data_IF_495864525957
#
_entry.id   IF_495864525957
#
_cell.length_a   1.000
_cell.length_b   1.000
_cell.length_c   1.000
_cell.angle_alpha   90.00
_cell.angle_beta   90.00
_cell.angle_gamma   90.00
#
_symmetry.space_group_name_H-M   'P 1'
#
loop_
_entity.id
_entity.type
_entity.pdbx_description
1 polymer ?
#
# COMPACT_ATOMS: atom_id res chain seq x y z
N UNK A 1 -33.43 -6.65 21.04
CA UNK A 1 -32.49 -7.28 19.94
C UNK A 1 -31.54 -5.57 19.48
N UNK A 2 -30.93 -6.26 19.13
CA UNK A 2 -29.48 -5.35 18.55
C UNK A 2 -29.52 -4.72 17.55
N UNK A 3 -29.72 -3.41 17.30
CA UNK A 3 -30.05 -2.56 16.36
C UNK A 3 -28.44 -2.37 16.05
N UNK A 4 -27.93 -2.77 14.99
CA UNK A 4 -26.47 -2.19 14.36
C UNK A 4 -26.61 -0.85 14.25
N UNK A 5 -26.54 0.24 15.07
CA UNK A 5 -26.28 0.88 14.42
C UNK A 5 -24.26 1.35 14.72
N UNK A 6 -23.97 1.39 13.05
CA UNK A 6 -22.70 1.32 12.16
C UNK A 6 -23.00 2.90 12.73
N UNK A 7 -22.61 3.34 12.89
CA UNK A 7 -21.86 4.70 13.75
C UNK A 7 -20.92 4.42 12.55
N UNK A 8 -20.41 5.04 11.81
CA UNK A 8 -19.39 5.63 10.91
C UNK A 8 -18.62 6.60 12.15
N UNK A 9 -17.65 6.06 12.37
CA UNK A 9 -16.83 6.45 13.45
C UNK A 9 -16.23 7.94 12.52
N UNK A 10 -16.75 9.23 12.78
CA UNK A 10 -16.00 10.36 12.16
C UNK A 10 -14.78 10.50 12.78
N UNK A 11 -13.75 9.90 12.01
CA UNK A 11 -11.92 9.77 12.40
C UNK A 11 -11.60 11.12 11.19
N UNK A 12 -10.84 11.91 12.58
CA UNK A 12 -9.78 13.36 12.04
C UNK A 12 -8.69 12.42 11.66
N UNK A 13 -7.87 12.88 10.30
CA UNK A 13 -6.77 12.78 9.96
C UNK A 13 -5.71 14.10 10.35
N UNK A 14 -4.49 13.59 10.93
CA UNK A 14 -3.71 14.92 11.36
C UNK A 14 -2.73 14.46 10.65
N UNK A 15 -1.78 15.31 10.02
CA UNK A 15 -0.57 15.39 9.47
C UNK A 15 0.17 15.15 10.28
N UNK A 16 1.38 14.29 10.92
CA UNK A 16 2.07 14.07 11.15
C UNK A 16 3.41 15.26 11.49
N UNK A 17 4.05 15.96 12.27
CA UNK A 17 5.00 16.89 12.03
C UNK A 17 5.95 16.12 12.02
N UNK A 18 7.50 16.46 10.86
CA UNK A 18 7.99 15.46 10.33
C UNK A 18 9.07 14.59 11.35
N UNK A 19 9.40 15.58 12.31
CA UNK A 19 10.10 15.12 14.17
C UNK A 19 9.81 13.89 14.56
N UNK A 20 8.27 14.18 14.49
CA UNK A 20 7.93 13.25 15.31
C UNK A 20 7.32 11.98 14.68
N UNK A 21 7.26 11.40 13.23
CA UNK A 21 7.01 10.52 13.07
C UNK A 21 7.83 9.50 13.07
N UNK A 22 9.31 9.52 13.70
CA UNK A 22 9.67 7.85 14.18
C UNK A 22 8.86 7.70 15.37
N UNK A 23 8.12 8.46 16.49
CA UNK A 23 7.52 8.04 17.39
C UNK A 23 6.61 7.45 17.43
N UNK A 24 5.67 7.96 16.41
CA UNK A 24 4.43 7.07 15.68
C UNK A 24 4.39 5.80 15.24
N UNK A 25 5.74 5.38 14.41
CA UNK A 25 6.00 4.09 13.93
C UNK A 25 6.47 3.25 15.52
N UNK A 26 6.79 3.88 16.17
CA UNK A 26 7.22 3.14 17.64
C UNK A 26 5.60 3.21 18.63
N UNK A 27 4.85 3.72 18.74
CA UNK A 27 3.79 4.42 19.50
C UNK A 27 2.72 3.34 18.90
N UNK A 28 1.81 3.53 17.62
CA UNK A 28 1.14 3.29 17.38
C UNK A 28 1.09 1.81 16.38
N UNK A 29 2.22 1.01 16.54
CA UNK A 29 2.13 -0.35 16.62
C UNK A 29 1.47 -1.41 17.99
N UNK A 30 1.54 -0.53 18.89
CA UNK A 30 1.14 -1.03 20.40
C UNK A 30 -0.25 -0.97 20.71
N UNK A 31 -1.22 0.25 19.63
CA UNK A 31 -2.12 0.74 20.06
C UNK A 31 -3.55 0.15 19.11
N UNK A 32 -3.11 0.40 17.43
CA UNK A 32 -3.58 -0.08 16.36
C UNK A 32 -2.87 -1.62 15.40
N UNK A 33 -3.50 -1.76 14.99
CA UNK A 33 -3.39 -3.20 13.67
C UNK A 33 -2.03 -2.84 12.79
N UNK A 34 -2.33 -1.15 12.70
CA UNK A 34 -1.85 -0.83 11.44
C UNK A 34 -1.13 1.03 11.54
N UNK A 35 -0.16 1.09 11.37
CA UNK A 35 -0.08 2.43 10.74
C UNK A 35 -0.28 3.20 9.35
N UNK A 36 -0.42 4.10 9.04
CA UNK A 36 -0.94 4.56 7.59
C UNK A 36 0.17 5.60 7.31
N UNK A 37 0.45 5.76 5.81
CA UNK A 37 1.13 6.35 5.72
C UNK A 37 0.93 6.76 4.28
N UNK A 38 0.90 8.37 3.86
CA UNK A 38 0.86 8.70 2.36
C UNK A 38 2.38 8.60 1.72
N UNK A 39 2.45 7.58 0.66
CA UNK A 39 3.08 7.11 -0.23
C UNK A 39 3.06 6.71 -1.57
N UNK A 40 4.09 7.27 -2.74
CA UNK A 40 4.26 7.02 -3.75
C UNK A 40 5.28 5.48 -3.75
N UNK A 41 4.96 5.37 -5.28
CA UNK A 41 6.46 3.61 -5.09
C UNK A 41 6.89 3.86 -6.17
N UNK A 42 8.00 4.13 -6.56
CA UNK A 42 8.46 4.27 -7.46
C UNK A 42 9.37 2.83 -8.25
N UNK A 43 9.20 2.14 -9.27
CA UNK A 43 10.43 1.18 -9.80
C UNK A 43 11.82 2.03 -9.97
N UNK A 44 12.81 1.55 -9.86
CA UNK A 44 14.03 1.77 -10.47
C UNK A 44 13.95 1.08 -11.54
N UNK A 45 13.46 0.01 -11.76
CA UNK A 45 13.41 -1.03 -13.62
C UNK A 45 12.82 -0.70 -14.61
N UNK A 46 11.33 0.40 -13.94
CA UNK A 46 10.77 1.06 -15.22
C UNK A 46 10.89 2.33 -15.13
N UNK A 47 11.73 2.79 -14.27
CA UNK A 47 11.96 4.27 -14.13
C UNK A 47 10.64 5.19 -13.99
N UNK A 48 9.57 4.70 -13.45
CA UNK A 48 8.34 5.47 -12.97
C UNK A 48 7.72 5.18 -12.22
N UNK A 49 6.24 5.96 -11.55
CA UNK A 49 5.80 5.22 -10.76
C UNK A 49 4.62 4.30 -10.79
N UNK A 50 4.02 3.68 -9.36
CA UNK A 50 2.95 2.80 -9.77
C UNK A 50 1.85 3.73 -9.63
N UNK A 51 0.66 3.50 -10.19
CA UNK A 51 -0.40 3.70 -9.97
C UNK A 51 -1.50 2.67 -10.18
N UNK A 52 -3.35 3.31 -9.41
CA UNK A 52 -3.79 2.82 -9.91
C UNK A 52 -5.33 3.79 -10.20
N UNK A 53 -5.71 3.39 -11.20
CA UNK A 53 -7.14 4.36 -11.74
C UNK A 53 -8.37 4.20 -10.97
N UNK A 54 -9.73 4.72 -11.95
CA UNK A 54 -10.82 4.30 -11.78
C UNK A 54 -11.67 3.07 -11.71
N UNK A 55 -11.03 2.10 -12.79
CA UNK A 55 -11.28 0.69 -13.24
C UNK A 55 -10.46 -0.22 -12.47
N UNK A 56 -9.40 0.32 -11.16
CA UNK A 56 -8.69 -0.41 -10.22
C UNK A 56 -7.41 -1.35 -11.26
N UNK A 57 -7.48 -0.48 -12.60
CA UNK A 57 -5.84 -1.04 -13.57
C UNK A 57 -4.94 -0.76 -12.80
N UNK A 58 -3.72 -1.51 -12.66
CA UNK A 58 -2.55 -1.49 -12.10
C UNK A 58 -1.46 -1.09 -12.90
N UNK A 59 -0.92 0.03 -12.97
CA UNK A 59 0.45 -0.19 -13.74
C UNK A 59 1.68 0.72 -12.84
N UNK A 60 2.61 0.89 -13.41
CA UNK A 60 4.07 1.39 -13.46
C UNK A 60 4.36 2.19 -14.60
N UNK A 61 3.46 3.38 -15.05
CA UNK A 61 4.26 4.47 -15.54
C UNK A 61 3.48 5.49 -15.73
N UNK A 62 3.52 5.85 -14.20
CA UNK A 62 3.03 7.03 -13.81
C UNK A 62 3.89 8.02 -13.57
N UNK A 63 3.62 9.40 -13.83
CA UNK A 63 4.28 10.63 -13.35
C UNK A 63 4.08 10.74 -12.11
N UNK A 64 5.42 11.38 -11.29
CA UNK A 64 5.29 11.83 -9.63
C UNK A 64 4.46 12.72 -9.74
N UNK A 65 3.95 13.11 -8.66
CA UNK A 65 2.94 13.49 -8.01
C UNK A 65 1.43 13.78 -9.17
N UNK A 66 1.33 12.62 -9.74
CA UNK A 66 0.16 12.42 -10.24
C UNK A 66 -1.05 11.60 -9.40
N UNK A 67 -2.04 12.01 -9.24
CA UNK A 67 -3.40 11.65 -8.09
C UNK A 67 -3.67 9.88 -7.48
N UNK A 68 -3.26 9.96 -9.00
CA UNK A 68 -2.97 8.07 -9.19
C UNK A 68 -2.52 6.91 -8.33
N UNK A 69 -1.04 7.85 -8.33
CA UNK A 69 0.20 7.30 -7.81
C UNK A 69 0.37 7.02 -6.16
N UNK A 70 -0.66 8.11 -5.79
CA UNK A 70 -0.71 8.66 -4.30
C UNK A 70 -2.09 6.89 -3.34
N UNK A 71 -1.38 6.54 -2.40
CA UNK A 71 -1.80 5.43 -2.13
C UNK A 71 -1.41 6.02 -0.15
N UNK A 72 -2.85 5.24 0.40
CA UNK A 72 -2.53 5.24 1.41
C UNK A 72 -1.99 3.77 2.08
N UNK A 73 -1.12 3.74 2.24
CA UNK A 73 0.03 2.97 2.75
C UNK A 73 0.47 2.18 4.25
N UNK A 74 -0.74 1.07 4.64
CA UNK A 74 -0.94 0.54 5.61
C UNK A 74 0.08 -0.38 5.67
N UNK A 75 1.23 -0.40 6.96
CA UNK A 75 2.31 -1.51 7.77
C UNK A 75 1.81 -1.66 9.04
N UNK A 76 1.20 -3.20 8.83
CA UNK A 76 1.15 -3.90 10.14
C UNK A 76 2.04 -4.58 10.63
N UNK A 77 1.75 -5.54 11.72
CA UNK A 77 3.22 -6.35 12.53
C UNK A 77 3.18 -7.32 11.21
N UNK A 78 4.89 -7.74 11.66
CA UNK A 78 5.16 -8.89 10.63
C UNK A 78 5.59 -8.10 8.93
N UNK A 79 5.45 -6.94 9.26
CA UNK A 79 5.91 -5.82 7.51
C UNK A 79 5.04 -6.48 6.64
N UNK A 80 3.17 -6.79 6.98
CA UNK A 80 2.19 -7.16 6.27
C UNK A 80 1.99 -5.48 6.22
N UNK A 81 2.07 -4.96 4.51
CA UNK A 81 2.01 -4.31 4.21
C UNK A 81 -0.13 -4.23 3.35
N UNK A 82 -0.54 -2.90 2.91
CA UNK A 82 -1.23 -2.78 2.07
C UNK A 82 -1.31 -1.48 1.29
N UNK A 83 -1.86 -1.52 0.02
CA UNK A 83 -2.35 -0.20 -0.94
C UNK A 83 -3.08 -0.11 -1.11
N UNK A 84 -3.54 1.10 -0.79
CA UNK A 84 -4.83 1.32 -0.78
C UNK A 84 -4.82 2.64 -1.55
N UNK A 85 -6.05 3.22 -2.86
CA UNK A 85 -6.15 4.31 -3.38
C UNK A 85 -6.04 5.49 -2.84
N UNK A 86 -5.47 6.89 -3.04
CA UNK A 86 -6.10 7.56 -2.64
C UNK A 86 -6.46 8.73 -2.84
N UNK A 87 -7.93 9.05 -3.17
CA UNK A 87 -8.44 10.66 -3.41
C UNK A 87 -9.09 10.20 -4.62
N UNK A 88 -10.12 11.18 -4.84
CA UNK A 88 -11.02 11.66 -5.98
C UNK A 88 -12.35 9.90 -6.00
N UNK A 89 -12.17 10.00 -7.65
CA UNK A 89 -12.50 8.89 -8.03
C UNK A 89 -12.27 7.51 -8.04
N UNK A 90 -10.80 7.27 -7.92
CA UNK A 90 -9.96 6.05 -7.06
C UNK A 90 -10.08 5.49 -6.13
N UNK A 91 -10.70 6.35 -4.72
CA UNK A 91 -11.09 5.68 -3.87
C UNK A 91 -11.27 4.25 -3.51
N UNK A 92 -11.15 3.78 -2.67
CA UNK A 92 -11.37 2.13 -2.25
C UNK A 92 -11.19 1.41 -3.37
N UNK A 93 -10.10 1.54 -4.15
CA UNK A 93 -8.85 0.35 -5.05
C UNK A 93 -7.99 -0.04 -4.08
N UNK A 94 -8.00 -1.31 -3.30
CA UNK A 94 -6.48 -1.94 -3.05
C UNK A 94 -6.27 -3.07 -4.24
N UNK A 95 -4.81 -3.14 -4.08
CA UNK A 95 -4.08 -3.26 -4.53
C UNK A 95 -4.11 -5.38 -4.11
N UNK A 96 -4.50 -5.84 -4.92
CA UNK A 96 -4.88 -7.63 -5.02
C UNK A 96 -3.81 -8.27 -5.17
N UNK A 97 -3.43 -9.30 -5.10
CA UNK A 97 -2.79 -10.19 -6.10
C UNK A 97 -3.42 -11.99 -5.87
N UNK A 98 -4.37 -12.21 -6.85
CA UNK A 98 -4.33 -13.77 -6.68
C UNK A 98 -4.22 -14.40 -7.86
N UNK A 99 -3.81 -15.36 -7.48
CA UNK A 99 -3.85 -16.51 -8.33
C UNK A 99 -2.52 -16.13 -9.86
N UNK A 100 -1.73 -15.13 -8.92
CA UNK A 100 -0.96 -14.37 -9.85
C UNK A 100 -1.08 -13.04 -11.01
N UNK A 101 -2.20 -12.76 -10.76
CA UNK A 101 -3.04 -11.66 -11.65
C UNK A 101 -2.93 -9.96 -10.44
N UNK A 102 -2.27 -9.03 -10.84
CA UNK A 102 -2.72 -7.72 -10.10
C UNK A 102 -4.37 -7.59 -10.21
N UNK A 103 -5.05 -7.40 -9.21
CA UNK A 103 -6.90 -6.74 -9.93
C UNK A 103 -7.19 -6.15 -8.82
N UNK A 104 -8.11 -5.57 -9.09
CA UNK A 104 -8.18 -4.67 -8.28
C UNK A 104 -9.47 -5.07 -6.96
N UNK A 105 -9.37 -4.74 -6.00
CA UNK A 105 -10.23 -5.13 -4.67
C UNK A 105 -10.90 -4.18 -4.24
N UNK A 106 -12.08 -3.84 -4.57
CA UNK A 106 -13.39 -2.63 -4.14
C UNK A 106 -13.32 -3.21 -2.24
N UNK A 107 -12.64 -2.44 -1.82
CA UNK A 107 -12.68 -2.29 -0.58
C UNK A 107 -13.39 -1.44 -0.03
N UNK A 108 -14.72 -1.34 0.92
CA UNK A 108 -15.21 -0.05 1.61
C UNK A 108 -14.22 0.36 2.38
N UNK A 109 -13.79 2.00 2.88
CA UNK A 109 -13.15 2.49 3.47
C UNK A 109 -12.95 1.03 4.54
N UNK A 110 -11.46 0.21 5.31
CA UNK A 110 -11.60 0.41 6.14
C UNK A 110 -11.16 0.94 7.23
N UNK A 111 -12.37 0.47 8.30
CA UNK A 111 -12.13 1.27 9.70
C UNK A 111 -10.96 1.00 9.81
N UNK A 112 -10.26 1.72 10.54
CA UNK A 112 -8.78 2.51 10.81
C UNK A 112 -7.60 1.00 11.74
N UNK A 113 -7.36 0.02 11.34
CA UNK A 113 -7.31 -1.15 11.77
C UNK A 113 -7.05 -2.43 10.78
N UNK A 114 -8.18 -2.56 9.87
CA UNK A 114 -8.44 -4.06 9.06
C UNK A 114 -7.42 -3.79 7.52
N UNK A 115 -6.23 -4.73 8.15
CA UNK A 115 -5.49 -5.41 7.05
C UNK A 115 -6.23 -5.86 5.43
N UNK A 116 -7.54 -6.04 5.36
CA UNK A 116 -8.11 -5.90 4.75
C UNK A 116 -7.98 -7.86 4.22
N UNK A 117 -8.62 -7.95 3.07
CA UNK A 117 -8.57 -9.40 2.70
C UNK A 117 -7.22 -9.78 1.95
N UNK A 118 -6.80 -10.68 3.06
CA UNK A 118 -5.38 -11.62 2.36
C UNK A 118 -5.15 -11.31 1.34
N UNK A 119 -5.91 -11.15 0.11
CA UNK A 119 -5.41 -10.94 -1.50
C UNK A 119 -4.39 -9.66 -1.61
N UNK A 120 -4.98 -9.03 -0.80
CA UNK A 120 -4.33 -7.33 -0.77
C UNK A 120 -3.02 -7.05 0.25
N UNK A 121 -2.91 -8.15 0.58
CA UNK A 121 -1.91 -7.89 1.84
C UNK A 121 -0.70 -8.71 1.71
N UNK A 122 0.50 -7.72 1.72
CA UNK A 122 2.12 -8.77 1.25
C UNK A 122 3.06 -7.96 2.03
N UNK A 123 3.98 -9.31 2.30
CA UNK A 123 5.26 -8.79 3.10
C UNK A 123 6.24 -8.31 2.46
N UNK A 124 6.64 -7.44 3.25
CA UNK A 124 7.74 -6.55 2.99
C UNK A 124 9.37 -6.89 2.88
N UNK A 125 10.01 -6.50 2.43
CA UNK A 125 11.58 -7.65 2.06
C UNK A 125 12.60 -7.45 3.74
N UNK A 126 12.01 -6.44 4.38
CA UNK A 126 12.79 -5.73 5.05
C UNK A 126 13.71 -4.36 4.57
N UNK A 127 13.56 -3.48 5.33
CA UNK A 127 14.18 -2.22 5.52
C UNK A 127 13.21 -1.05 5.95
N UNK A 128 13.28 -0.28 6.57
CA UNK A 128 12.45 1.03 7.28
C UNK A 128 12.00 1.95 5.86
N UNK A 129 10.67 1.93 5.56
CA UNK A 129 10.67 2.84 4.53
C UNK A 129 10.90 4.65 4.41
N UNK A 130 11.99 4.72 5.25
CA UNK A 130 12.65 5.92 5.52
C UNK A 130 13.82 5.79 4.46
N UNK A 131 13.78 6.81 3.02
CA UNK A 131 14.57 7.25 2.41
C UNK A 131 15.63 7.03 1.55
N UNK A 132 14.90 6.04 0.18
CA UNK A 132 16.12 5.91 -0.81
C UNK A 132 16.16 4.15 -0.69
N UNK A 133 15.59 2.65 -0.16
CA UNK A 133 15.57 1.72 -0.07
C UNK A 133 14.80 0.65 -0.94
N UNK A 134 15.40 -0.18 -1.70
CA UNK A 134 14.61 -0.65 -2.28
C UNK A 134 13.88 -2.11 -1.83
N UNK A 135 12.78 -2.07 -1.42
CA UNK A 135 12.06 -3.01 -1.03
C UNK A 135 11.15 -3.92 -2.12
N UNK A 136 10.79 -5.06 -1.70
CA UNK A 136 9.93 -5.88 -1.90
C UNK A 136 8.99 -5.99 -1.84
N UNK A 137 7.65 -6.64 -2.02
CA UNK A 137 6.69 -6.61 -1.39
C UNK A 137 5.86 -8.11 -2.15
N UNK A 138 5.89 -8.92 -1.45
CA UNK A 138 6.02 -10.70 -1.59
C UNK A 138 3.98 -11.01 -1.62
N UNK A 139 3.59 -11.73 -1.80
CA UNK A 139 1.98 -11.81 -1.90
C UNK A 139 2.04 -12.91 -0.57
N UNK A 140 1.01 -12.69 0.36
CA UNK A 140 1.09 -13.48 1.57
C UNK A 140 0.23 -14.30 1.47
N UNK A 141 -0.61 -14.27 0.24
CA UNK A 141 -1.37 -15.53 -0.15
C UNK A 141 -0.50 -17.01 -1.35
N UNK A 142 -0.02 -15.86 -1.90
CA UNK A 142 1.21 -16.57 -2.80
C UNK A 142 2.32 -16.51 -2.39
N UNK A 143 3.23 -16.82 -1.97
CA UNK A 143 4.46 -16.86 -1.07
C UNK A 143 5.68 -17.14 -2.29
N UNK A 144 5.27 -17.41 -3.53
CA UNK A 144 6.23 -17.52 -4.34
C UNK A 144 5.70 -16.17 -5.53
N UNK A 145 5.37 -15.70 -5.12
CA UNK A 145 5.03 -14.06 -6.22
C UNK A 145 4.99 -12.69 -5.56
N UNK A 146 5.39 -11.97 -6.16
CA UNK A 146 5.88 -10.83 -5.69
C UNK A 146 4.95 -9.31 -6.77
N UNK A 147 4.81 -8.29 -6.07
CA UNK A 147 4.18 -6.89 -6.83
C UNK A 147 5.37 -6.65 -7.50
N UNK A 148 5.34 -6.84 -9.19
CA UNK A 148 6.17 -6.37 -10.12
C UNK A 148 5.47 -6.05 -11.37
N UNK A 149 6.69 -5.39 -12.19
CA UNK A 149 6.41 -4.62 -13.66
C UNK A 149 7.31 -5.31 -14.16
N UNK A 150 6.87 -5.13 -15.94
CA UNK A 150 8.06 -5.30 -16.96
C UNK A 150 8.36 -3.77 -16.94
N UNK A 151 9.45 -3.49 -18.06
CA UNK A 151 9.73 -2.43 -18.30
C UNK A 151 9.03 -1.64 -19.11
N UNK A 152 7.89 -1.80 -19.72
CA UNK A 152 6.90 -1.04 -20.33
C UNK A 152 5.56 -0.89 -19.06
N UNK A 153 5.93 -1.24 -17.62
CA UNK A 153 5.63 -0.79 -17.05
C UNK A 153 3.62 -1.80 -16.74
N UNK A 154 3.82 -2.86 -17.45
CA UNK A 154 2.40 -3.69 -17.09
C UNK A 154 2.57 -4.77 -16.28
N UNK A 155 1.68 -4.83 -15.06
CA UNK A 155 1.84 -6.03 -14.71
C UNK A 155 2.33 -7.27 -15.16
N UNK A 156 3.38 -7.94 -14.08
CA UNK A 156 4.11 -8.97 -14.34
C UNK A 156 3.34 -10.57 -13.74
N UNK A 157 2.39 -11.43 -14.76
CA UNK A 157 2.05 -12.40 -14.01
C UNK A 157 2.77 -13.32 -13.43
N UNK A 158 4.03 -13.21 -13.33
CA UNK A 158 4.93 -14.68 -13.00
C UNK A 158 6.23 -14.18 -11.79
N UNK A 159 5.85 -14.60 -10.62
CA UNK A 159 6.61 -14.51 -9.98
C UNK A 159 7.85 -16.02 -9.30
N UNK A 160 8.47 -15.90 -10.88
CA UNK A 160 9.16 -17.53 -10.95
C UNK A 160 10.45 -17.45 -12.08
N UNK A 161 10.81 -16.00 -11.53
CA UNK A 161 12.22 -15.87 -12.09
C UNK A 161 13.30 -14.80 -11.56
N UNK A 162 14.78 -15.15 -11.60
CA UNK A 162 15.47 -13.99 -10.90
C UNK A 162 15.07 -12.57 -11.12
N UNK A 163 14.21 -12.57 -12.58
CA UNK A 163 14.14 -11.75 -12.94
C UNK A 163 12.99 -10.56 -12.41
N UNK A 164 12.10 -11.49 -11.70
CA UNK A 164 10.97 -10.92 -11.13
C UNK A 164 11.61 -10.41 -9.61
N UNK A 165 11.87 -10.70 -9.40
CA UNK A 165 12.86 -10.34 -8.24
C UNK A 165 13.52 -8.82 -7.86
N UNK A 166 14.08 -8.24 -9.46
CA UNK A 166 14.60 -6.97 -9.56
C UNK A 166 13.86 -6.51 -10.17
N UNK A 167 12.25 -6.84 -10.51
CA UNK A 167 11.20 -6.12 -11.19
C UNK A 167 10.24 -5.96 -10.54
N UNK A 168 10.21 -6.49 -9.07
CA UNK A 168 9.36 -5.98 -7.86
C UNK A 168 10.27 -4.77 -6.98
N UNK A 169 11.02 -4.41 -7.13
CA UNK A 169 11.93 -3.54 -6.37
C UNK A 169 11.43 -2.37 -5.96
N UNK A 170 11.11 -1.56 -5.42
CA UNK A 170 10.27 -0.26 -4.89
C UNK A 170 11.17 0.41 -4.30
N UNK A 171 11.10 1.80 -4.70
CA UNK A 171 11.51 3.07 -3.58
C UNK A 171 10.20 3.29 -3.14
N UNK A 172 10.33 2.97 -1.68
CA UNK A 172 8.56 3.80 -1.04
C UNK A 172 9.01 5.32 -0.77
N UNK A 173 8.65 5.98 -1.10
CA UNK A 173 8.41 7.34 -1.75
C UNK A 173 7.39 8.19 0.13
N UNK A 174 7.81 8.11 1.54
CA UNK A 174 6.61 8.82 2.00
C UNK A 174 6.54 10.42 2.33
N UNK A 175 5.20 11.02 1.67
CA UNK A 175 4.86 11.90 1.21
C UNK A 175 4.61 12.63 2.71
N UNK A 176 3.78 12.03 3.58
CA UNK A 176 3.16 12.32 4.71
C UNK A 176 2.67 10.96 6.06
N UNK A 177 2.65 11.57 7.03
CA UNK A 177 3.01 10.21 8.14
C UNK A 177 1.05 10.88 8.47
N UNK A 178 0.73 10.01 8.50
CA UNK A 178 -1.12 10.68 8.83
C UNK A 178 -1.46 10.06 10.34
N UNK A 179 -1.68 10.44 11.21
CA UNK A 179 -2.49 9.67 12.28
C UNK A 179 -4.01 10.23 12.03
N UNK A 180 -4.70 9.08 12.40
CA UNK A 180 -5.95 8.64 12.27
C UNK A 180 -6.18 8.98 14.03
N UNK A 181 -7.36 9.97 14.59
CA UNK A 181 -7.55 9.95 16.22
C UNK A 181 -9.11 9.67 15.65
N UNK A 182 -9.95 8.57 16.75
CA UNK A 182 -10.91 8.67 17.01
C UNK A 182 -11.79 9.62 17.63
N UNK A 183 -12.85 10.19 17.17
CA UNK A 183 -13.94 11.32 18.33
C UNK A 183 -14.14 10.71 19.01
#
# INVERSE_FOLDING_TARGET
MNDSETLDKVVKREIVPYDKQADVFSIDHHDHNCVITLAQFYSERVGRFMWINDRGEVRCDGDVNDNRTFFNYYVGENEIVRFVARGGKYRNFAISLTNGELRPFHTAEPPNSDMGDPSTQFVRSRGSDFDGQLVKYQSKIDSNRYLAFDQQGNPQPLGFSNNAVTAGEFICWNVAVERETAL
#
